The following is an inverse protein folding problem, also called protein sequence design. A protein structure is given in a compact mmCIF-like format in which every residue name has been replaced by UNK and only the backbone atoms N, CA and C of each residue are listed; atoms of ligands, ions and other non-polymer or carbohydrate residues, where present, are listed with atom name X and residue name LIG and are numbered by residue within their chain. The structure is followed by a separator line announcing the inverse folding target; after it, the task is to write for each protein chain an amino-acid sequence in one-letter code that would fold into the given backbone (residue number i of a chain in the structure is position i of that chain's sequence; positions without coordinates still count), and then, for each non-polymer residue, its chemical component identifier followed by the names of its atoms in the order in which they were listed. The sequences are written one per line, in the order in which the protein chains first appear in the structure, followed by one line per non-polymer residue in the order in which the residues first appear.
data_IF_524957965503
#
_entry.id   IF_524957965503
#
_cell.length_a   1.000
_cell.length_b   1.000
_cell.length_c   1.000
_cell.angle_alpha   90.00
_cell.angle_beta   90.00
_cell.angle_gamma   90.00
#
_symmetry.space_group_name_H-M   'P 1'
#
loop_
_entity.id
_entity.type
_entity.pdbx_description
1 polymer ?
#
# COMPACT_ATOMS: atom_id res chain seq x y z
N UNK A 1 8.37 -18.04 4.07
CA UNK A 1 7.45 -17.11 4.80
C UNK A 1 7.02 -16.40 3.03
N UNK A 2 6.02 -16.07 2.97
CA UNK A 2 5.12 -15.07 1.77
C UNK A 2 5.90 -14.74 0.39
N UNK A 3 5.80 -16.29 -0.17
CA UNK A 3 5.85 -15.62 -1.66
C UNK A 3 4.41 -14.91 -1.93
N UNK A 4 4.72 -13.68 -2.87
CA UNK A 4 3.95 -13.03 -3.10
C UNK A 4 2.91 -13.28 -4.53
N UNK A 5 1.94 -14.07 -4.33
CA UNK A 5 1.31 -14.28 -5.21
C UNK A 5 -0.02 -13.68 -5.03
N UNK A 6 -0.50 -13.02 -5.23
CA UNK A 6 -1.76 -12.45 -5.37
C UNK A 6 -1.75 -11.46 -6.80
N UNK A 7 -0.91 -11.83 -8.12
CA UNK A 7 -1.37 -11.19 -9.50
C UNK A 7 -2.85 -11.75 -10.08
N UNK A 8 -3.75 -11.16 -9.35
CA UNK A 8 -4.92 -11.28 -9.72
C UNK A 8 -5.87 -9.38 -9.90
N UNK A 9 -5.31 -9.18 -10.74
CA UNK A 9 -5.94 -7.70 -11.26
C UNK A 9 -6.47 -7.29 -12.42
N UNK A 10 -7.19 -8.76 -12.97
CA UNK A 10 -7.10 -8.32 -14.68
C UNK A 10 -8.54 -9.63 -14.65
N UNK A 11 -8.71 -10.25 -13.70
CA UNK A 11 -10.40 -11.49 -13.75
C UNK A 11 -11.81 -10.75 -12.86
N UNK A 12 -11.67 -9.96 -12.42
CA UNK A 12 -13.00 -9.35 -11.96
C UNK A 12 -13.31 -8.10 -13.05
N UNK A 13 -13.11 -8.44 -14.78
CA UNK A 13 -14.19 -8.21 -15.29
C UNK A 13 -15.29 -8.96 -15.19
N UNK A 14 -16.75 -8.36 -14.45
CA UNK A 14 -17.55 -9.37 -14.34
C UNK A 14 -17.79 -10.02 -15.98
N UNK A 15 -18.22 -10.52 -15.52
CA UNK A 15 -18.82 -11.65 -16.59
C UNK A 15 -20.36 -11.16 -16.80
N UNK A 16 -20.50 -10.11 -17.95
CA UNK A 16 -21.74 -9.53 -18.36
C UNK A 16 -22.08 -10.59 -19.41
N UNK A 17 -23.19 -11.32 -18.88
CA UNK A 17 -24.05 -11.95 -19.69
C UNK A 17 -24.89 -11.48 -20.27
N UNK A 18 -24.78 -11.36 -21.86
CA UNK A 18 -25.19 -10.47 -22.38
C UNK A 18 -26.34 -10.86 -22.92
N UNK A 19 -27.62 -10.51 -22.12
CA UNK A 19 -29.02 -10.15 -22.81
C UNK A 19 -29.11 -10.96 -24.22
N UNK A 20 -29.96 -12.14 -24.37
CA UNK A 20 -30.49 -12.57 -25.56
C UNK A 20 -31.01 -11.45 -26.33
N UNK A 21 -31.30 -10.22 -26.18
CA UNK A 21 -31.88 -9.38 -27.28
C UNK A 21 -30.10 -8.63 -27.44
N UNK A 22 -28.96 -8.75 -26.43
CA UNK A 22 -27.63 -8.51 -27.26
C UNK A 22 -27.15 -9.28 -27.94
N UNK A 23 -27.21 -10.09 -27.46
CA UNK A 23 -26.49 -11.40 -28.55
C UNK A 23 -27.19 -11.04 -29.89
N UNK A 24 -28.54 -11.04 -29.85
CA UNK A 24 -29.49 -10.78 -31.38
C UNK A 24 -29.25 -10.09 -32.15
N UNK A 25 -29.23 -8.94 -31.42
CA UNK A 25 -29.04 -7.48 -32.09
C UNK A 25 -27.58 -7.57 -32.20
N UNK A 26 -26.70 -7.78 -31.90
CA UNK A 26 -24.59 -8.04 -32.52
C UNK A 26 -24.89 -9.10 -33.43
N UNK A 27 -25.74 -9.72 -33.66
CA UNK A 27 -25.91 -10.60 -34.85
C UNK A 27 -26.93 -10.18 -36.16
N UNK A 28 -27.69 -9.50 -35.80
CA UNK A 28 -28.69 -8.61 -36.90
C UNK A 28 -28.25 -7.05 -37.27
N UNK A 29 -27.04 -6.34 -36.61
CA UNK A 29 -26.11 -5.69 -36.63
C UNK A 29 -26.88 -4.15 -36.62
N UNK A 30 -27.55 -4.22 -34.99
CA UNK A 30 -28.41 -2.99 -35.24
C UNK A 30 -26.82 -2.02 -34.30
N UNK A 31 -27.27 -1.01 -35.00
CA UNK A 31 -26.24 0.21 -34.63
C UNK A 31 -26.19 0.64 -33.44
N UNK A 32 -27.31 0.48 -32.78
CA UNK A 32 -27.37 1.17 -31.62
C UNK A 32 -26.54 -0.03 -30.13
N UNK A 33 -26.30 -0.99 -30.68
CA UNK A 33 -25.91 -2.13 -29.59
C UNK A 33 -24.60 -1.91 -29.50
N UNK A 34 -23.72 -1.41 -30.96
CA UNK A 34 -22.49 -1.23 -31.42
C UNK A 34 -22.11 -0.01 -30.92
N UNK A 35 -22.90 0.81 -31.04
CA UNK A 35 -22.41 1.91 -29.88
C UNK A 35 -22.65 2.42 -28.36
N UNK A 36 -23.49 0.87 -27.93
CA UNK A 36 -23.88 0.69 -26.45
C UNK A 36 -22.05 0.28 -26.07
N UNK A 37 -22.01 -0.21 -27.03
CA UNK A 37 -20.61 -1.83 -26.31
C UNK A 37 -19.37 -0.53 -26.59
N UNK A 38 -19.38 0.48 -27.66
CA UNK A 38 -18.26 1.09 -27.64
C UNK A 38 -18.09 2.21 -26.54
N UNK A 39 -18.81 2.71 -26.33
CA UNK A 39 -19.30 3.13 -24.72
C UNK A 39 -19.42 2.90 -23.11
N UNK A 40 -19.90 0.91 -23.50
CA UNK A 40 -19.65 0.77 -22.38
C UNK A 40 -18.12 0.17 -21.62
N UNK A 41 -17.29 0.17 -23.09
CA UNK A 41 -15.98 0.04 -22.66
C UNK A 41 -15.24 1.32 -21.90
N UNK A 42 -15.66 2.30 -23.25
CA UNK A 42 -14.86 3.60 -22.49
C UNK A 42 -15.07 4.39 -21.16
N UNK A 43 -16.66 3.70 -21.23
CA UNK A 43 -17.22 4.12 -19.36
C UNK A 43 -16.40 3.11 -18.32
N UNK A 44 -15.88 2.26 -18.68
CA UNK A 44 -15.04 1.22 -17.89
C UNK A 44 -13.92 1.67 -17.91
N UNK A 45 -13.01 1.90 -18.80
CA UNK A 45 -11.58 2.48 -18.89
C UNK A 45 -11.19 3.85 -18.16
N UNK A 46 -12.44 4.85 -18.48
CA UNK A 46 -12.45 6.25 -17.60
C UNK A 46 -12.50 6.22 -16.25
N UNK A 47 -13.73 4.86 -15.57
CA UNK A 47 -13.66 4.69 -14.37
C UNK A 47 -12.63 4.26 -13.65
N UNK A 48 -11.85 3.53 -14.67
CA UNK A 48 -10.88 2.45 -13.90
C UNK A 48 -9.71 4.00 -13.39
N UNK A 49 -9.54 4.84 -14.50
CA UNK A 49 -8.55 5.98 -14.84
C UNK A 49 -9.10 7.20 -13.46
N UNK A 50 -10.35 6.87 -13.12
CA UNK A 50 -10.77 8.20 -11.66
C UNK A 50 -10.49 7.19 -10.81
N UNK A 51 -10.91 5.78 -10.46
CA UNK A 51 -10.42 5.46 -9.50
C UNK A 51 -9.05 5.50 -8.92
N UNK A 52 -8.08 5.30 -9.99
CA UNK A 52 -6.87 5.24 -9.94
C UNK A 52 -6.44 6.71 -9.03
N UNK A 53 -7.43 7.81 -10.14
CA UNK A 53 -7.14 9.70 -9.75
C UNK A 53 -7.43 9.47 -8.03
N UNK A 54 -8.75 9.14 -7.70
CA UNK A 54 -8.56 9.07 -6.61
C UNK A 54 -8.26 8.61 -5.25
N UNK A 55 -7.77 7.42 -6.01
CA UNK A 55 -6.85 6.95 -4.89
C UNK A 55 -5.33 7.60 -4.36
N UNK A 56 -4.65 7.96 -6.09
CA UNK A 56 -3.81 9.05 -5.78
C UNK A 56 -3.89 10.03 -4.82
N UNK A 57 -5.32 10.80 -4.90
CA UNK A 57 -5.39 11.78 -3.63
C UNK A 57 -5.84 11.54 -2.12
N UNK A 58 -6.42 10.02 -2.40
CA UNK A 58 -6.39 10.49 -0.49
C UNK A 58 -5.01 9.94 -0.35
N UNK A 59 -3.85 9.27 -0.85
CA UNK A 59 -2.57 8.94 -1.15
C UNK A 59 -1.58 11.01 -0.37
N UNK A 60 -2.40 11.33 -1.54
CA UNK A 60 -1.95 12.41 -1.41
C UNK A 60 -2.35 13.67 -0.48
N UNK A 61 -3.48 13.29 0.12
CA UNK A 61 -4.14 14.05 1.35
C UNK A 61 -3.42 13.73 2.64
N UNK A 62 -2.99 12.64 2.53
CA UNK A 62 -2.39 11.75 3.79
C UNK A 62 -1.02 11.95 3.86
N UNK A 63 -0.35 12.11 2.55
CA UNK A 63 0.78 12.71 2.62
C UNK A 63 1.26 14.39 2.99
N UNK A 64 0.29 15.33 3.13
CA UNK A 64 0.20 16.88 3.24
C UNK A 64 -0.45 17.05 4.74
N UNK A 65 -1.18 16.29 5.15
CA UNK A 65 -2.38 16.26 6.29
C UNK A 65 -1.60 16.29 6.99
N UNK A 66 -0.86 14.53 6.94
CA UNK A 66 -0.61 13.70 8.40
C UNK A 66 0.56 13.40 8.00
N UNK A 67 1.30 13.19 7.14
CA UNK A 67 2.60 12.38 6.67
C UNK A 67 3.82 13.48 7.64
N UNK A 68 3.99 14.59 5.92
CA UNK A 68 4.99 15.42 6.09
C UNK A 68 4.37 16.54 7.23
N UNK A 69 3.70 16.62 7.75
CA UNK A 69 3.35 18.11 9.11
C UNK A 69 3.99 17.30 9.68
N UNK A 70 3.99 16.01 10.45
CA UNK A 70 4.57 14.92 11.53
C UNK A 70 6.28 15.16 11.44
N UNK A 71 6.80 14.55 10.07
CA UNK A 71 7.78 14.33 9.84
C UNK A 71 8.64 15.72 10.41
N UNK A 72 8.18 16.80 9.48
CA UNK A 72 8.94 18.23 10.01
C UNK A 72 9.14 18.33 11.30
N UNK A 73 7.96 18.53 12.27
CA UNK A 73 7.93 18.53 13.74
C UNK A 73 8.72 17.22 13.88
N UNK A 74 8.64 16.28 14.04
CA UNK A 74 9.82 15.75 14.47
C UNK A 74 11.06 15.88 13.90
N UNK A 75 11.28 15.98 13.12
CA UNK A 75 12.75 16.91 12.55
C UNK A 75 13.27 18.15 13.22
N UNK A 76 12.29 19.10 13.44
CA UNK A 76 12.53 20.40 13.85
C UNK A 76 12.86 20.42 15.54
N UNK A 77 12.16 19.42 16.20
CA UNK A 77 12.52 18.82 17.51
C UNK A 77 13.71 18.61 17.57
N UNK A 78 14.00 17.59 16.69
CA UNK A 78 15.63 16.67 16.85
C UNK A 78 16.57 18.18 16.60
N UNK A 79 16.39 18.80 15.83
CA UNK A 79 17.27 20.10 14.91
C UNK A 79 17.25 20.44 16.67
N UNK A 80 16.15 21.25 16.90
CA UNK A 80 16.76 22.18 18.37
C UNK A 80 17.80 21.63 19.84
N UNK A 81 17.42 20.02 20.02
CA UNK A 81 18.09 19.30 20.29
C UNK A 81 19.52 19.35 19.96
N UNK A 82 20.08 18.89 18.72
CA UNK A 82 21.45 18.66 18.12
C UNK A 82 21.70 19.88 18.35
N UNK A 83 21.38 21.24 18.17
CA UNK A 83 22.06 22.70 18.47
C UNK A 83 22.31 22.48 19.37
N UNK A 84 21.69 22.63 20.86
CA UNK A 84 21.82 22.39 22.31
C UNK A 84 23.12 21.51 22.34
N UNK A 85 23.44 20.57 21.73
CA UNK A 85 24.04 19.47 22.00
C UNK A 85 25.38 19.95 21.15
N UNK A 86 25.45 20.79 20.48
CA UNK A 86 26.72 21.32 19.31
C UNK A 86 26.85 22.39 20.48
N UNK A 87 26.04 23.22 20.83
CA UNK A 87 26.26 24.53 21.80
C UNK A 87 27.28 23.76 23.58
N UNK A 88 27.17 22.62 23.79
CA UNK A 88 27.32 22.14 24.92
C UNK A 88 28.98 21.53 24.54
N UNK A 89 29.06 20.83 23.28
CA UNK A 89 30.27 20.71 22.88
C UNK A 89 30.79 21.83 23.03
N UNK A 90 30.76 22.46 21.89
CA UNK A 90 31.79 24.04 21.69
C UNK A 90 32.41 24.63 23.12
N UNK A 91 31.24 25.07 24.30
CA UNK A 91 31.44 25.27 25.35
C UNK A 91 32.64 24.48 26.01
N UNK A 92 32.36 22.78 26.10
CA UNK A 92 33.55 22.12 26.75
C UNK A 92 34.23 21.81 25.78
N UNK A 93 34.67 22.19 24.51
CA UNK A 93 36.17 22.24 23.91
C UNK A 93 36.85 23.62 24.23
N UNK A 94 36.15 24.47 24.59
CA UNK A 94 36.68 25.72 25.30
C UNK A 94 37.03 25.12 26.92
N UNK A 95 36.38 24.93 27.32
CA UNK A 95 36.64 24.44 28.99
C UNK A 95 37.82 23.52 29.39
N UNK A 96 37.86 22.37 28.14
CA UNK A 96 38.61 21.36 28.25
C UNK A 96 39.22 20.95 27.08
N UNK A 97 40.10 21.41 26.25
CA UNK A 97 40.58 21.01 24.74
C UNK A 97 41.38 20.15 24.83
N UNK A 98 42.05 19.57 25.80
CA UNK A 98 42.95 18.30 25.98
C UNK A 98 41.93 16.93 26.18
N UNK A 99 42.32 15.93 25.07
CA UNK A 99 41.44 14.46 25.32
C UNK A 99 41.41 14.15 26.20
N UNK A 100 40.43 13.65 27.20
CA UNK A 100 40.17 12.90 28.20
C UNK A 100 38.59 12.17 27.86
N UNK A 101 38.67 10.74 28.30
CA UNK A 101 37.89 9.96 28.12
C UNK A 101 37.90 9.45 29.12
N UNK A 102 36.42 8.93 30.21
CA UNK A 102 35.78 8.46 31.23
C UNK A 102 35.82 6.97 30.82
N UNK A 103 36.14 5.68 31.25
CA UNK A 103 35.68 4.13 30.77
C UNK A 103 35.62 3.46 32.28
N UNK A 104 33.57 3.25 32.80
CA UNK A 104 33.60 2.84 33.89
C UNK A 104 34.05 4.16 34.84
N UNK A 105 35.20 3.81 35.61
CA UNK A 105 35.25 4.44 37.13
C UNK A 105 36.65 5.43 36.96
N UNK A 106 37.42 5.02 35.53
CA UNK A 106 38.90 5.39 35.30
C UNK A 106 39.01 6.86 34.23
N UNK A 107 39.32 7.92 34.49
CA UNK A 107 39.82 8.66 33.23
C UNK A 107 41.08 8.39 32.70
N UNK A 108 41.16 8.77 31.40
CA UNK A 108 42.14 8.16 30.65
C UNK A 108 42.74 9.66 29.90
N UNK A 109 43.66 10.23 29.68
CA UNK A 109 44.29 11.42 28.93
C UNK A 109 45.36 10.77 27.74
N UNK A 110 45.46 9.35 27.77
CA UNK A 110 46.35 8.88 26.57
C UNK A 110 45.22 8.21 25.59
N UNK A 111 44.89 8.21 24.85
CA UNK A 111 44.39 7.64 23.47
C UNK A 111 44.68 6.23 23.27
N UNK A 112 45.91 5.86 23.62
CA UNK A 112 45.97 4.26 23.85
C UNK A 112 45.43 3.52 24.32
N UNK A 113 45.68 3.82 25.89
CA UNK A 113 45.08 3.39 27.36
C UNK A 113 43.32 3.56 27.40
N UNK A 114 43.31 4.86 27.06
CA UNK A 114 41.53 4.72 27.01
C UNK A 114 41.14 3.74 26.05
N UNK A 115 41.48 3.75 24.67
CA UNK A 115 41.05 2.75 23.33
C UNK A 115 41.49 1.31 23.77
N UNK A 116 41.98 0.80 24.41
CA UNK A 116 42.47 -0.43 25.26
C UNK A 116 41.55 -0.67 25.93
N UNK A 117 41.08 0.25 27.75
CA UNK A 117 40.00 0.18 28.64
C UNK A 117 38.61 0.17 27.94
N UNK A 118 38.64 0.96 26.58
CA UNK A 118 36.89 0.74 25.76
C UNK A 118 36.84 -0.33 25.17
N UNK A 119 37.95 -1.06 24.35
CA UNK A 119 37.25 -2.55 23.81
C UNK A 119 37.56 -3.49 25.36
N UNK A 120 38.20 -3.01 26.16
CA UNK A 120 37.96 -4.07 27.13
C UNK A 120 36.37 -4.39 27.84
N UNK A 121 36.07 -3.00 27.98
CA UNK A 121 34.19 -2.77 28.63
C UNK A 121 33.50 -2.96 27.09
N UNK A 122 33.65 -3.16 26.16
CA UNK A 122 33.13 -3.92 24.88
C UNK A 122 32.47 -5.53 24.84
N UNK A 123 34.11 -5.95 25.56
CA UNK A 123 34.12 -7.36 25.38
C UNK A 123 33.08 -7.97 26.54
N UNK A 124 33.06 -7.29 27.85
CA UNK A 124 31.66 -7.40 28.80
C UNK A 124 30.57 -7.13 28.60
N UNK A 125 30.23 -6.45 27.16
CA UNK A 125 29.14 -5.99 27.01
C UNK A 125 28.26 -7.04 26.37
N UNK A 126 26.99 -7.45 26.72
CA UNK A 126 26.01 -8.28 25.77
C UNK A 126 25.58 -7.82 24.36
N UNK A 127 25.10 -9.06 24.13
CA UNK A 127 24.72 -8.69 22.41
C UNK A 127 23.37 -8.09 22.73
N UNK A 128 22.91 -7.40 21.93
CA UNK A 128 21.74 -6.98 22.08
C UNK A 128 20.70 -5.92 22.85
N UNK A 129 21.87 -5.78 23.97
CA UNK A 129 21.62 -4.67 24.65
C UNK A 129 22.69 -3.51 24.23
N UNK A 130 22.12 -1.86 24.75
CA UNK A 130 23.21 -0.62 24.49
C UNK A 130 23.41 -0.66 26.34
N UNK A 131 24.82 -0.87 26.24
CA UNK A 131 25.25 -0.47 27.82
C UNK A 131 26.35 0.72 27.70
N UNK A 132 25.85 1.44 28.87
CA UNK A 132 26.90 2.38 28.95
C UNK A 132 28.25 2.15 29.84
N UNK A 133 28.72 2.41 28.98
CA UNK A 133 30.56 2.41 29.18
C UNK A 133 31.27 3.61 30.01
N UNK A 134 30.62 4.27 29.60
CA UNK A 134 32.12 5.89 30.23
C UNK A 134 31.00 6.96 29.63
N UNK A 135 31.85 7.97 29.94
CA UNK A 135 31.75 9.51 29.59
C UNK A 135 32.37 10.01 28.67
N UNK A 136 32.40 11.20 27.59
CA UNK A 136 33.63 11.95 26.91
C UNK A 136 32.92 13.11 26.44
N UNK A 137 33.44 14.36 27.07
CA UNK A 137 33.45 15.55 26.78
C UNK A 137 31.79 16.32 27.38
N UNK A 138 31.27 15.22 28.83
CA UNK A 138 30.04 15.23 29.33
C UNK A 138 28.90 14.88 28.67
N UNK A 139 29.28 13.98 27.19
CA UNK A 139 28.43 13.18 26.81
C UNK A 139 28.13 11.62 26.98
N UNK A 140 27.17 10.89 27.43
CA UNK A 140 27.22 9.51 28.08
C UNK A 140 27.64 8.73 26.62
N UNK A 141 29.01 7.86 26.82
CA UNK A 141 29.14 6.54 25.86
C UNK A 141 28.53 5.42 26.31
N UNK A 142 28.07 4.78 25.06
CA UNK A 142 27.02 3.95 25.57
C UNK A 142 27.32 2.74 24.10
N UNK A 143 27.23 1.67 24.13
CA UNK A 143 28.11 0.34 22.99
C UNK A 143 26.96 -0.19 23.04
N UNK A 144 26.51 -0.58 21.72
CA UNK A 144 25.70 -1.27 20.99
C UNK A 144 26.40 -2.65 19.96
N UNK A 145 26.07 -3.86 20.46
CA UNK A 145 26.72 -5.06 20.02
C UNK A 145 25.32 -5.55 19.34
N UNK A 146 25.70 -5.61 17.97
CA UNK A 146 25.17 -6.83 16.93
C UNK A 146 25.03 -7.74 17.49
N UNK A 147 23.94 -8.48 16.46
CA UNK A 147 24.26 -10.21 16.41
C UNK A 147 25.04 -10.74 15.42
N UNK A 148 25.26 -9.32 14.46
CA UNK A 148 26.33 -9.30 13.49
C UNK A 148 27.82 -9.40 13.44
N UNK A 149 27.95 -8.93 14.45
CA UNK A 149 29.49 -9.02 15.03
C UNK A 149 29.83 -7.56 14.60
N UNK A 150 28.80 -6.26 14.46
CA UNK A 150 28.96 -5.37 13.83
C UNK A 150 29.13 -4.17 15.35
N UNK A 151 29.57 -3.46 15.91
CA UNK A 151 29.36 -2.81 16.95
C UNK A 151 29.03 -1.23 16.69
N UNK A 152 28.66 -0.99 17.60
CA UNK A 152 28.55 0.67 17.64
C UNK A 152 29.04 1.31 18.83
N UNK A 153 29.10 2.33 18.78
CA UNK A 153 29.22 3.34 19.67
C UNK A 153 28.18 4.31 19.72
N UNK A 154 27.21 4.77 20.89
CA UNK A 154 26.49 5.77 20.60
C UNK A 154 27.24 7.00 21.83
N UNK A 155 26.91 7.89 21.17
CA UNK A 155 27.80 9.24 22.31
C UNK A 155 25.78 9.79 22.33
N UNK A 156 25.60 10.07 23.78
CA UNK A 156 23.96 10.67 24.13
C UNK A 156 24.37 11.85 24.87
N UNK A 157 23.80 12.39 23.93
CA UNK A 157 23.50 14.32 25.06
C UNK A 157 21.92 14.34 24.98
N UNK A 158 21.50 14.99 24.18
CA UNK A 158 19.80 15.61 24.27
C UNK A 158 19.23 14.38 23.16
N UNK A 159 20.44 14.62 22.07
CA UNK A 159 20.46 13.18 21.40
C UNK A 159 21.47 12.30 21.33
N UNK A 160 21.07 11.43 20.60
CA UNK A 160 22.11 9.82 20.11
C UNK A 160 22.81 9.83 18.74
N UNK A 161 24.08 9.91 19.05
CA UNK A 161 24.47 10.16 17.65
C UNK A 161 25.58 8.60 17.72
N UNK A 162 25.31 7.20 16.44
CA UNK A 162 25.89 6.57 16.28
C UNK A 162 27.05 6.10 15.39
N UNK A 163 28.15 6.06 15.45
CA UNK A 163 29.56 5.41 14.81
C UNK A 163 29.76 3.67 14.64
N UNK A 164 30.00 3.17 14.01
CA UNK A 164 30.53 2.05 14.03
C UNK A 164 31.94 1.63 14.45
N UNK A 165 32.09 1.01 15.66
CA UNK A 165 33.64 0.80 16.33
C UNK A 165 34.71 0.24 15.19
N UNK A 166 35.57 0.62 15.77
CA UNK A 166 36.80 -0.33 15.08
C UNK A 166 37.49 -1.60 15.97
N UNK A 167 38.28 -2.10 15.57
CA UNK A 167 38.79 -3.20 16.03
C UNK A 167 40.16 -2.62 16.79
N UNK A 168 40.71 -1.76 15.99
CA UNK A 168 41.91 -0.51 16.95
C UNK A 168 41.63 -0.27 18.04
N UNK A 169 42.47 0.26 18.90
CA UNK A 169 42.05 0.54 20.40
C UNK A 169 42.15 2.48 19.59
N UNK A 170 43.44 2.74 18.84
CA UNK A 170 43.60 3.94 18.62
C UNK A 170 42.48 4.87 17.69
N UNK A 171 42.30 3.32 16.55
CA UNK A 171 41.02 3.51 15.40
C UNK A 171 39.86 3.82 15.87
N UNK A 172 39.16 3.37 17.14
CA UNK A 172 38.04 3.70 17.73
C UNK A 172 38.05 4.86 18.78
N UNK A 173 38.62 5.31 18.88
CA UNK A 173 39.22 6.69 19.78
C UNK A 173 39.11 8.11 18.46
N UNK A 174 40.01 7.90 17.42
CA UNK A 174 39.97 8.73 16.41
C UNK A 174 38.28 8.62 15.81
N UNK A 175 37.98 7.06 15.88
CA UNK A 175 36.33 7.42 15.47
C UNK A 175 35.32 8.13 16.30
N UNK A 176 35.46 7.55 17.29
CA UNK A 176 34.85 8.83 18.38
C UNK A 176 35.24 10.29 18.69
N UNK A 177 36.45 10.58 18.40
CA UNK A 177 36.85 12.20 18.09
C UNK A 177 36.03 12.80 17.18
N UNK A 178 36.22 12.09 15.94
CA UNK A 178 35.08 12.34 14.64
C UNK A 178 33.79 12.05 14.94
N UNK A 179 32.77 11.58 15.18
CA UNK A 179 31.84 11.33 15.85
C UNK A 179 31.28 13.13 16.39
N UNK A 180 32.01 13.24 17.85
CA UNK A 180 31.63 14.48 18.48
C UNK A 180 32.33 15.82 17.71
N UNK A 181 33.15 15.55 16.93
CA UNK A 181 33.27 16.77 16.15
C UNK A 181 32.49 17.02 14.86
N UNK A 182 31.99 15.93 14.83
CA UNK A 182 30.86 16.04 13.01
C UNK A 182 29.66 16.59 13.90
N UNK A 183 29.26 16.72 15.03
CA UNK A 183 27.81 16.57 15.70
C UNK A 183 27.26 17.99 15.10
N UNK A 184 28.12 18.98 13.95
CA UNK A 184 27.94 20.00 13.59
C UNK A 184 26.96 19.54 12.00
N UNK A 185 27.60 18.45 11.73
CA UNK A 185 27.22 17.84 9.91
C UNK A 185 25.37 17.35 10.22
N UNK A 186 25.38 17.50 11.21
CA UNK A 186 23.90 16.33 11.82
C UNK A 186 22.33 17.86 11.83
N UNK A 187 23.43 18.87 11.93
CA UNK A 187 22.40 20.02 11.93
C UNK A 187 22.82 20.51 10.37
N UNK A 188 23.12 20.54 9.32
CA UNK A 188 22.96 20.70 7.92
C UNK A 188 21.98 19.70 7.86
N UNK A 189 22.15 18.39 7.88
CA UNK A 189 21.85 17.36 7.50
C UNK A 189 19.68 17.19 7.56
N UNK A 190 19.77 17.46 8.49
CA UNK A 190 18.58 17.76 9.52
C UNK A 190 17.92 19.19 8.86
N UNK A 191 18.31 20.38 8.31
CA UNK A 191 17.67 21.02 7.84
C UNK A 191 17.74 21.08 6.67
N UNK A 192 18.36 20.58 5.82
CA UNK A 192 18.27 20.19 4.65
C UNK A 192 16.80 19.44 4.26
N UNK A 193 17.07 17.59 5.37
CA UNK A 193 15.82 17.16 5.11
C UNK A 193 14.26 17.54 6.09
N UNK A 194 14.47 18.85 6.45
CA UNK A 194 13.39 19.93 7.06
C UNK A 194 12.93 20.32 5.84
N UNK A 195 14.10 21.18 5.09
CA UNK A 195 13.60 21.29 3.28
C UNK A 195 12.75 20.48 2.01
N UNK A 196 13.53 19.53 2.30
CA UNK A 196 13.27 18.82 1.68
C UNK A 196 11.29 18.30 2.04
N UNK A 197 10.87 18.29 3.12
CA UNK A 197 9.78 17.70 3.67
C UNK A 197 8.77 18.77 3.48
N UNK A 198 9.18 19.88 3.46
CA UNK A 198 8.40 21.15 3.63
C UNK A 198 8.41 21.10 1.70
N UNK A 199 9.09 21.25 0.82
CA UNK A 199 9.19 20.46 -0.56
C UNK A 199 8.21 19.70 -1.43
N UNK A 200 8.20 18.50 -0.55
CA UNK A 200 7.45 17.28 -0.71
C UNK A 200 5.79 17.72 -0.54
N UNK A 201 5.68 18.48 0.50
CA UNK A 201 4.03 18.71 1.17
C UNK A 201 4.13 20.11 -0.02
N UNK A 202 4.81 21.01 0.40
CA UNK A 202 4.12 21.55 -1.42
C UNK A 202 3.89 21.25 -2.60
N UNK A 203 4.58 19.97 -2.78
CA UNK A 203 4.33 19.17 -4.17
C UNK A 203 3.02 18.48 -3.98
N UNK A 204 3.22 17.69 -2.81
CA UNK A 204 2.03 16.99 -2.88
C UNK A 204 0.52 17.97 -2.74
N UNK A 205 0.11 18.90 -2.52
CA UNK A 205 -0.96 19.86 -2.29
C UNK A 205 -0.82 20.06 -3.87
N UNK A 206 -0.37 20.98 -4.63
CA UNK A 206 -0.37 21.11 -5.69
C UNK A 206 -0.54 19.90 -6.62
N UNK A 207 -0.37 19.00 -6.52
CA UNK A 207 -0.78 17.45 -7.25
C UNK A 207 -1.85 17.45 -7.05
N UNK A 208 -2.51 17.20 -5.70
CA UNK A 208 -4.25 17.42 -5.33
C UNK A 208 -5.08 18.15 -5.78
N UNK A 209 -4.25 19.50 -5.93
CA UNK A 209 -5.26 20.26 -6.70
C UNK A 209 -5.87 20.37 -8.10
N UNK A 210 -5.02 19.51 -8.59
CA UNK A 210 -4.78 19.09 -10.26
C UNK A 210 -6.36 18.32 -10.26
N UNK A 211 -7.26 18.79 -11.26
CA UNK A 211 -8.52 18.20 -11.15
C UNK A 211 -8.21 16.97 -12.62
N UNK A 212 -9.30 16.08 -12.53
CA UNK A 212 -9.17 14.94 -13.06
C UNK A 212 -9.22 15.32 -14.79
N UNK A 213 -8.58 14.91 -15.49
CA UNK A 213 -8.40 15.66 -16.58
C UNK A 213 -9.37 15.39 -17.94
N UNK A 214 -10.11 13.60 -18.02
CA UNK A 214 -11.04 13.11 -18.06
C UNK A 214 -12.39 13.35 -17.31
N UNK A 215 -12.29 14.67 -16.56
CA UNK A 215 -13.84 14.64 -16.04
C UNK A 215 -15.18 15.03 -17.15
N UNK A 216 -15.19 15.77 -17.92
CA UNK A 216 -15.85 15.75 -19.18
C UNK A 216 -16.25 14.75 -19.87
N UNK A 217 -15.03 14.34 -19.91
CA UNK A 217 -15.18 13.02 -21.25
C UNK A 217 -16.11 11.53 -20.32
N UNK A 218 -15.63 11.58 -19.29
CA UNK A 218 -16.66 10.31 -18.35
C UNK A 218 -17.60 10.56 -18.39
N UNK A 219 -18.36 12.48 -18.10
CA UNK A 219 -19.28 12.71 -17.51
C UNK A 219 -20.13 12.51 -19.21
N UNK A 220 -19.73 13.52 -20.44
CA UNK A 220 -20.62 12.85 -21.67
C UNK A 220 -20.78 11.39 -21.94
N UNK A 221 -19.67 10.46 -21.74
CA UNK A 221 -19.85 9.21 -21.93
C UNK A 221 -20.78 8.75 -21.17
N UNK A 222 -20.61 8.89 -19.97
CA UNK A 222 -21.99 8.08 -18.69
C UNK A 222 -23.08 8.65 -19.15
N UNK A 223 -23.70 10.05 -19.74
CA UNK A 223 -24.92 10.92 -20.36
C UNK A 223 -25.33 9.98 -21.15
N UNK A 224 -24.34 10.09 -22.65
CA UNK A 224 -24.89 9.16 -23.75
C UNK A 224 -24.92 7.32 -23.69
N UNK A 225 -24.28 6.81 -22.58
CA UNK A 225 -24.57 5.23 -22.13
C UNK A 225 -25.88 5.51 -21.20
N UNK A 226 -26.29 6.37 -20.52
CA UNK A 226 -28.00 6.73 -20.47
C UNK A 226 -28.63 6.81 -20.96
N UNK A 227 -28.52 7.24 -22.05
CA UNK A 227 -29.31 7.86 -23.33
C UNK A 227 -29.41 6.60 -24.20
N UNK A 228 -28.23 5.81 -24.63
CA UNK A 228 -28.27 4.60 -24.98
C UNK A 228 -29.19 3.13 -24.60
N UNK A 229 -29.00 3.24 -23.60
CA UNK A 229 -29.94 2.40 -22.48
C UNK A 229 -31.05 2.29 -22.26
N UNK A 230 -31.80 3.60 -22.17
CA UNK A 230 -32.86 3.99 -22.37
C UNK A 230 -33.62 3.86 -23.52
N UNK A 231 -33.30 4.16 -24.83
CA UNK A 231 -33.60 3.90 -26.36
C UNK A 231 -33.62 1.97 -27.06
N UNK A 232 -32.83 1.23 -26.26
CA UNK A 232 -32.62 -0.12 -26.07
C UNK A 232 -33.88 -0.77 -25.02
N UNK A 233 -34.02 -0.14 -24.05
CA UNK A 233 -35.56 -0.53 -23.43
C UNK A 233 -36.51 -0.47 -24.32
N UNK A 234 -36.91 0.92 -24.66
CA UNK A 234 -37.83 0.92 -25.16
C UNK A 234 -37.87 0.30 -26.85
N UNK A 235 -36.95 0.24 -27.25
CA UNK A 235 -36.73 -0.94 -28.71
C UNK A 235 -37.28 -2.67 -28.40
N UNK A 236 -36.55 -2.57 -26.60
CA UNK A 236 -36.95 -4.06 -26.33
C UNK A 236 -38.07 -4.39 -25.95
N UNK A 237 -38.60 -3.09 -25.69
CA UNK A 237 -39.83 -3.57 -25.15
C UNK A 237 -41.15 -3.41 -26.48
N UNK A 238 -41.08 -2.53 -26.93
CA UNK A 238 -41.73 -2.87 -28.95
C UNK A 238 -41.55 -4.25 -29.56
N UNK A 239 -39.95 -4.58 -29.59
CA UNK A 239 -40.14 -6.14 -29.80
C UNK A 239 -40.54 -7.42 -29.13
N UNK A 240 -41.19 -7.05 -27.62
CA UNK A 240 -42.03 -7.98 -27.07
C UNK A 240 -43.47 -8.14 -27.22
N UNK A 241 -44.08 -7.06 -27.53
CA UNK A 241 -44.97 -6.60 -27.78
C UNK A 241 -45.13 -7.27 -29.36
N UNK A 242 -43.97 -7.04 -30.33
CA UNK A 242 -44.26 -7.39 -31.87
C UNK A 242 -44.53 -8.98 -31.93
N UNK A 243 -43.66 -9.37 -30.50
CA UNK A 243 -43.35 -11.38 -31.08
C UNK A 243 -44.75 -11.70 -30.29
N UNK A 244 -45.42 -10.86 -29.55
CA UNK A 244 -46.99 -11.39 -29.09
C UNK A 244 -48.07 -11.07 -29.76
N UNK A 245 -47.61 -10.43 -31.07
CA UNK A 245 -48.79 -9.90 -31.77
C UNK A 245 -48.45 -10.98 -33.11
N UNK A 246 -47.95 -12.42 -33.49
CA UNK A 246 -47.93 -13.01 -34.80
C UNK A 246 -49.45 -13.52 -34.63
N UNK A 247 -49.93 -14.02 -36.05
CA UNK A 247 -51.47 -14.50 -35.99
C UNK A 247 -51.66 -15.90 -35.15
N UNK A 248 -52.76 -15.99 -34.62
CA UNK A 248 -53.42 -17.26 -34.18
C UNK A 248 -53.33 -17.73 -35.65
N UNK A 249 -52.64 -18.89 -36.00
CA UNK A 249 -53.26 -20.12 -36.95
C UNK A 249 -54.44 -20.86 -36.20
N UNK A 250 -55.68 -20.14 -37.13
CA UNK A 250 -56.66 -21.17 -36.40
C UNK A 250 -56.25 -22.61 -37.00
N UNK A 251 -55.92 -23.29 -35.58
CA UNK A 251 -56.31 -24.91 -36.30
C UNK A 251 -57.67 -25.25 -36.61
N UNK A 252 -57.57 -25.67 -37.82
CA UNK A 252 -59.30 -25.88 -38.31
C UNK A 252 -59.09 -27.45 -38.19
N UNK A 253 -60.63 -27.62 -37.65
CA UNK A 253 -61.17 -28.93 -37.27
C UNK A 253 -61.10 -30.12 -38.46
N UNK A 254 -60.68 -31.18 -38.93
CA UNK A 254 -61.21 -32.02 -39.76
C UNK A 254 -61.20 -33.26 -38.50
N UNK A 255 -62.67 -33.53 -39.37
CA UNK A 255 -63.67 -34.52 -38.86
C UNK A 255 -62.78 -36.09 -39.32
N UNK A 256 -62.54 -36.84 -38.01
CA UNK A 256 -62.68 -38.52 -38.67
C UNK A 256 -62.62 -39.42 -37.32
N UNK A 257 -63.84 -39.51 -37.17
CA UNK A 257 -64.50 -40.59 -36.23
C UNK A 257 -65.18 -41.44 -36.70
N UNK A 258 -65.16 -42.68 -36.77
CA UNK A 258 -65.57 -43.65 -37.11
C UNK A 258 -65.00 -44.90 -37.79
N UNK A 259 -63.54 -45.69 -37.52
CA UNK A 259 -64.53 -47.40 -37.71
C UNK A 259 -63.57 -48.12 -36.25
N UNK A 260 -64.52 -49.37 -35.74
CA UNK A 260 -64.08 -50.44 -34.87
C UNK A 260 -64.08 -50.26 -33.44
N UNK A 261 -65.12 -50.36 -33.09
CA UNK A 261 -65.24 -51.08 -32.10
C UNK A 261 -65.05 -52.35 -32.06
N UNK A 262 -64.98 -53.00 -30.81
CA UNK A 262 -65.49 -54.47 -30.23
C UNK A 262 -64.15 -55.29 -30.61
N UNK A 263 -63.03 -55.61 -29.44
CA UNK A 263 -63.87 -57.30 -28.75
C UNK A 263 -62.86 -56.80 -27.52
N UNK A 264 -63.32 -56.76 -26.32
CA UNK A 264 -63.40 -57.84 -25.22
C UNK A 264 -62.22 -58.75 -25.10
N UNK A 265 -61.31 -59.28 -24.22
CA UNK A 265 -61.88 -59.77 -23.49
C UNK A 265 -60.45 -59.53 -21.92
N UNK A 266 -60.65 -59.29 -20.38
CA UNK A 266 -60.97 -59.80 -19.48
C UNK A 266 -60.03 -60.28 -18.50
N UNK A 267 -59.87 -59.92 -16.98
CA UNK A 267 -58.88 -60.96 -16.14
C UNK A 267 -57.76 -61.00 -16.27
N UNK A 268 -57.07 -60.53 -14.88
CA UNK A 268 -55.83 -61.08 -14.27
C UNK A 268 -55.66 -60.51 -13.09
N UNK A 269 -56.21 -60.60 -11.94
CA UNK A 269 -55.62 -60.06 -10.79
C UNK A 269 -54.55 -61.26 -10.24
N UNK A 270 -53.62 -60.23 -9.85
CA UNK A 270 -52.76 -60.71 -8.48
C UNK A 270 -51.71 -59.62 -7.64
N UNK A 271 -52.41 -60.01 -6.52
CA UNK A 271 -51.93 -58.78 -4.98
C UNK A 271 -50.12 -58.80 -5.09
N UNK A 272 -50.38 -57.61 -3.96
CA UNK A 272 -48.92 -57.61 -3.17
C UNK A 272 -48.48 -58.23 -2.60
N UNK A 273 -46.90 -58.40 -2.39
CA UNK A 273 -46.48 -58.94 -0.55
C UNK A 273 -44.74 -59.08 -1.16
N UNK A 274 -43.41 -58.55 -0.60
CA UNK A 274 -43.77 -57.72 0.49
C UNK A 274 -42.33 -58.42 0.52
N UNK A 275 -41.26 -58.12 1.91
CA UNK A 275 -40.18 -57.95 1.91
C UNK A 275 -38.74 -57.87 1.54
N UNK A 276 -37.98 -57.55 1.22
CA UNK A 276 -36.88 -57.48 3.02
C UNK A 276 -35.89 -57.50 2.29
N UNK A 277 -34.32 -57.17 2.99
CA UNK A 277 -33.21 -57.61 3.07
C UNK A 277 -32.29 -56.60 3.09
N UNK A 278 -31.96 -55.82 4.46
CA UNK A 278 -31.02 -55.28 4.88
C UNK A 278 -29.79 -56.54 4.67
N UNK A 279 -28.29 -55.39 3.97
CA UNK A 279 -27.22 -56.13 4.84
C UNK A 279 -26.40 -55.19 4.52
#
# INVERSE_FOLDING_TARGET
MTSKAVSRSCEDIDEATLSYAEIKAVATGNPLIKEKMEIDNDVQRLKLLKASYDNQRYGLQDNFMIKYPKLIKTATEKLANVREDVKARDKELIDNPEFAITIGKATYTERVDGGTMMLEAISKCKTGETTAIGKFHGFELLVEKNFLDINYMVLRGKTEYKAELSTSPVGSMVKLENLFNGLHENIDFLEKKIEQYQNDLEASKTEYDKPFAYSTELEEKLARQCELNAQLDLENAKAVDADLSGPEEEREADDRMEAAAIVAEDKGAYQADREGRTR
#
